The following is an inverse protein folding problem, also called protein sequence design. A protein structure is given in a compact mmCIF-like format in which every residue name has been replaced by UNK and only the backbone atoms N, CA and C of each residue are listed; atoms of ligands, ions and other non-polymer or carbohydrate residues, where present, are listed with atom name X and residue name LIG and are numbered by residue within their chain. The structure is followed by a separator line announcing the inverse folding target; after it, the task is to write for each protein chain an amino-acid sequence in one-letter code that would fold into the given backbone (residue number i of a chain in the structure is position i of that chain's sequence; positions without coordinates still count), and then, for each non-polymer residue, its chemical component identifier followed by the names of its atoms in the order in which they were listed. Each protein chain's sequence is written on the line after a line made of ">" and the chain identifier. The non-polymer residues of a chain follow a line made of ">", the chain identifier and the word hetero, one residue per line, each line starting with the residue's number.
data_IF_374858118700
#
_entry.id   IF_374858118700
#
_cell.length_a   1.000
_cell.length_b   1.000
_cell.length_c   1.000
_cell.angle_alpha   90.00
_cell.angle_beta   90.00
_cell.angle_gamma   90.00
#
_symmetry.space_group_name_H-M   'P 1'
#
loop_
_entity.id
_entity.type
_entity.pdbx_description
1 polymer ?
#
# COMPACT_ATOMS: atom_id res chain seq x y z
N UNK A 1 38.06 15.20 10.10
CA UNK A 1 36.75 14.94 10.70
C UNK A 1 35.65 16.08 10.42
N UNK A 2 34.90 15.71 9.38
CA UNK A 2 34.30 16.86 8.84
C UNK A 2 32.91 16.05 9.53
N UNK A 3 31.92 17.18 10.07
CA UNK A 3 30.77 16.47 11.41
C UNK A 3 29.74 17.28 10.63
N UNK A 4 29.16 16.40 9.77
CA UNK A 4 27.91 16.79 9.27
C UNK A 4 27.06 16.35 10.64
N UNK A 5 26.19 16.93 11.07
CA UNK A 5 25.24 17.57 12.04
C UNK A 5 24.10 16.68 10.96
N UNK A 6 23.46 16.10 11.69
CA UNK A 6 21.94 15.51 10.86
C UNK A 6 21.14 16.39 11.29
N UNK A 7 20.21 17.04 10.11
CA UNK A 7 19.27 18.12 10.73
C UNK A 7 17.82 17.31 10.82
N UNK A 8 17.32 18.20 11.03
CA UNK A 8 15.72 17.81 12.56
C UNK A 8 14.76 18.28 11.76
N UNK A 9 13.84 17.18 10.75
CA UNK A 9 12.71 17.75 10.46
C UNK A 9 11.74 18.19 11.92
N UNK A 10 11.52 19.32 11.41
CA UNK A 10 10.48 19.58 12.52
C UNK A 10 9.22 18.67 12.53
N UNK A 11 8.52 18.74 11.44
CA UNK A 11 7.16 18.05 11.08
C UNK A 11 7.49 17.20 9.73
N UNK A 12 6.78 15.87 10.14
CA UNK A 12 6.41 14.88 8.79
C UNK A 12 4.99 14.58 8.46
N UNK A 13 4.53 15.32 7.52
CA UNK A 13 3.37 15.19 7.19
C UNK A 13 2.97 13.96 6.09
N UNK A 14 2.29 12.90 6.71
CA UNK A 14 1.84 11.98 6.01
C UNK A 14 0.60 12.39 5.70
N UNK A 15 0.20 12.57 4.82
CA UNK A 15 -1.04 12.88 4.01
C UNK A 15 -1.94 11.43 3.54
N UNK A 16 -3.29 11.33 4.15
CA UNK A 16 -3.76 10.43 2.79
C UNK A 16 -5.10 11.25 2.35
N UNK A 17 -4.73 11.56 1.40
CA UNK A 17 -5.59 12.92 0.66
C UNK A 17 -6.68 11.54 -0.13
N UNK A 18 -7.91 11.66 0.06
CA UNK A 18 -9.32 11.88 -0.95
C UNK A 18 -10.58 12.25 0.42
N UNK A 19 -11.11 13.58 0.52
CA UNK A 19 -11.95 14.31 -0.72
C UNK A 19 -12.59 15.25 0.34
N UNK A 20 -11.60 16.51 -1.03
CA UNK A 20 -11.75 18.22 -0.66
C UNK A 20 -11.71 18.92 -1.35
N UNK A 21 -10.98 18.21 -2.86
CA UNK A 21 -11.31 18.57 -4.02
C UNK A 21 -10.25 19.51 -4.73
N UNK A 22 -9.13 20.09 -5.95
CA UNK A 22 -9.48 19.97 -7.39
C UNK A 22 -8.33 19.07 -7.53
N UNK A 23 -9.15 18.38 -8.70
CA UNK A 23 -8.21 17.51 -9.75
C UNK A 23 -7.27 18.29 -10.46
N UNK A 24 -6.25 17.58 -10.94
CA UNK A 24 -6.09 16.93 -12.40
C UNK A 24 -4.75 15.92 -12.35
N UNK A 25 -5.42 14.75 -12.23
CA UNK A 25 -4.14 13.83 -12.65
C UNK A 25 -4.44 13.31 -14.04
N UNK A 26 -3.70 14.05 -15.13
CA UNK A 26 -3.49 13.42 -16.31
C UNK A 26 -1.92 12.16 -16.02
N UNK A 27 -2.40 11.11 -16.19
CA UNK A 27 -1.68 10.04 -16.03
C UNK A 27 -2.50 8.63 -16.36
N UNK A 28 -2.03 7.38 -16.99
CA UNK A 28 -3.28 7.05 -17.34
C UNK A 28 -2.72 5.51 -16.52
N UNK A 29 -4.15 5.80 -15.66
CA UNK A 29 -5.01 4.71 -15.00
C UNK A 29 -4.71 3.55 -15.13
N UNK A 30 -4.17 2.87 -16.62
CA UNK A 30 -4.38 1.81 -17.00
C UNK A 30 -3.10 1.19 -18.17
N UNK A 31 -2.09 1.73 -17.99
CA UNK A 31 -0.76 1.26 -18.71
C UNK A 31 -0.27 0.25 -17.86
N UNK A 32 -0.51 0.27 -16.27
CA UNK A 32 -0.52 -0.81 -15.53
C UNK A 32 -1.32 -1.98 -15.84
N UNK A 33 -1.62 -3.40 -16.75
CA UNK A 33 -2.28 -4.04 -16.39
C UNK A 33 -2.13 -4.88 -15.53
N UNK A 34 -3.14 -4.62 -14.46
CA UNK A 34 -3.27 -4.75 -12.84
C UNK A 34 -2.90 -6.58 -12.98
N UNK A 35 -2.20 -6.96 -11.82
CA UNK A 35 -2.14 -8.38 -11.83
C UNK A 35 -3.71 -9.07 -11.56
N UNK A 36 -3.64 -9.96 -12.39
CA UNK A 36 -5.05 -10.75 -12.08
C UNK A 36 -4.51 -11.18 -10.78
N UNK A 37 -6.37 -10.90 -9.17
CA UNK A 37 -6.24 -11.52 -8.51
C UNK A 37 -6.63 -12.93 -8.62
N UNK A 38 -6.01 -14.10 -8.04
CA UNK A 38 -6.32 -15.53 -8.91
C UNK A 38 -6.58 -16.20 -7.41
N UNK A 39 -7.39 -16.90 -7.20
CA UNK A 39 -8.08 -17.85 -6.20
C UNK A 39 -8.16 -19.30 -6.36
N UNK A 40 -7.61 -20.02 -5.98
CA UNK A 40 -7.65 -21.73 -6.13
C UNK A 40 -9.45 -22.07 -5.40
N UNK A 41 -10.02 -23.22 -6.43
CA UNK A 41 -11.26 -22.90 -5.34
C UNK A 41 -12.16 -24.49 -6.06
N UNK A 42 -12.83 -25.12 -4.78
CA UNK A 42 -13.66 -25.98 -5.38
C UNK A 42 -15.32 -25.54 -5.88
N UNK A 43 -15.21 -26.60 -7.37
CA UNK A 43 -16.61 -26.14 -8.05
C UNK A 43 -17.23 -26.99 -7.91
N UNK A 44 -18.76 -26.95 -7.63
CA UNK A 44 -19.88 -27.79 -7.35
C UNK A 44 -20.53 -27.31 -8.92
N UNK A 45 -21.62 -28.66 -9.24
CA UNK A 45 -22.44 -27.96 -10.37
C UNK A 45 -23.47 -29.03 -9.88
N UNK A 46 -24.26 -28.47 -9.36
CA UNK A 46 -25.97 -28.67 -8.71
C UNK A 46 -26.91 -29.93 -9.99
N UNK A 47 -27.27 -30.57 -9.39
CA UNK A 47 -28.44 -31.26 -10.67
C UNK A 47 -29.21 -30.20 -11.30
N UNK A 48 -29.37 -30.48 -12.66
CA UNK A 48 -30.60 -30.05 -13.47
C UNK A 48 -32.14 -29.83 -12.18
N UNK A 49 -32.28 -28.96 -11.82
CA UNK A 49 -33.62 -28.73 -10.86
C UNK A 49 -34.53 -28.17 -12.02
N UNK A 50 -35.81 -28.97 -11.86
CA UNK A 50 -36.90 -28.08 -12.59
C UNK A 50 -37.34 -26.64 -12.42
N UNK A 51 -37.73 -25.67 -13.23
CA UNK A 51 -37.87 -24.37 -13.16
C UNK A 51 -38.19 -23.81 -11.79
N UNK A 52 -38.17 -23.14 -11.11
CA UNK A 52 -37.15 -21.32 -11.70
C UNK A 52 -35.77 -21.41 -11.46
N UNK A 53 -35.20 -22.36 -10.68
CA UNK A 53 -33.72 -21.83 -10.80
C UNK A 53 -32.88 -22.55 -11.37
N UNK A 54 -32.92 -23.79 -12.13
CA UNK A 54 -31.68 -24.34 -12.77
C UNK A 54 -30.70 -25.32 -12.19
N UNK A 55 -29.92 -25.39 -13.21
CA UNK A 55 -28.58 -25.88 -12.37
C UNK A 55 -27.66 -24.53 -12.13
N UNK A 56 -27.46 -24.75 -10.73
CA UNK A 56 -26.71 -23.94 -10.07
C UNK A 56 -25.21 -24.03 -10.19
N UNK A 57 -24.26 -23.12 -10.55
CA UNK A 57 -22.75 -23.73 -10.50
C UNK A 57 -22.42 -22.82 -8.98
N UNK A 58 -21.65 -23.45 -8.63
CA UNK A 58 -21.28 -23.01 -7.00
C UNK A 58 -19.95 -23.14 -7.17
N UNK A 59 -19.11 -21.89 -6.70
CA UNK A 59 -17.67 -22.20 -6.52
C UNK A 59 -17.11 -21.48 -4.98
N UNK A 60 -16.62 -22.35 -4.42
CA UNK A 60 -16.64 -22.01 -2.86
C UNK A 60 -14.47 -21.92 -2.78
N UNK A 61 -14.35 -20.41 -2.51
CA UNK A 61 -13.20 -20.35 -2.45
C UNK A 61 -13.06 -19.97 -0.55
N UNK A 62 -11.84 -20.42 -0.12
CA UNK A 62 -12.01 -20.40 1.47
C UNK A 62 -12.41 -18.31 1.96
N UNK A 63 -12.49 -17.51 0.98
CA UNK A 63 -12.50 -16.49 1.61
C UNK A 63 -14.43 -15.79 1.27
N UNK A 64 -14.52 -16.78 -0.07
CA UNK A 64 -15.53 -16.37 -0.48
C UNK A 64 -16.61 -17.22 -1.41
N UNK A 65 -17.65 -17.26 -1.82
CA UNK A 65 -18.33 -17.96 -2.46
C UNK A 65 -18.79 -17.36 -3.91
N UNK A 66 -18.73 -17.88 -4.76
CA UNK A 66 -19.41 -17.70 -6.44
C UNK A 66 -20.46 -18.08 -6.24
N UNK A 67 -22.19 -17.67 -6.55
CA UNK A 67 -23.10 -18.85 -7.09
C UNK A 67 -23.34 -17.99 -8.73
N UNK A 68 -23.31 -18.97 -9.41
CA UNK A 68 -24.02 -18.44 -10.84
C UNK A 68 -25.61 -19.70 -10.72
N UNK A 69 -26.35 -18.80 -11.08
CA UNK A 69 -27.42 -19.37 -11.24
C UNK A 69 -27.94 -18.39 -12.77
N UNK A 70 -29.04 -19.05 -13.82
CA UNK A 70 -29.26 -18.64 -14.75
C UNK A 70 -29.98 -16.69 -14.92
N UNK A 71 -30.41 -15.93 -13.93
CA UNK A 71 -30.45 -15.06 -13.86
C UNK A 71 -29.39 -14.50 -13.40
N UNK A 72 -28.51 -14.42 -12.59
CA UNK A 72 -27.48 -13.63 -12.34
C UNK A 72 -26.40 -14.67 -11.10
N UNK A 73 -24.80 -13.70 -11.31
CA UNK A 73 -23.66 -13.97 -10.59
C UNK A 73 -23.88 -13.14 -9.23
N UNK A 74 -23.80 -14.62 -8.32
CA UNK A 74 -23.64 -13.65 -6.96
C UNK A 74 -22.50 -14.14 -6.11
N UNK A 75 -21.74 -13.20 -5.66
CA UNK A 75 -20.51 -12.84 -4.81
C UNK A 75 -20.80 -12.81 -3.16
N UNK A 76 -20.45 -13.48 -2.35
CA UNK A 76 -20.88 -13.55 -0.74
C UNK A 76 -19.70 -14.25 -0.10
N UNK A 77 -19.61 -13.11 0.74
CA UNK A 77 -18.21 -13.66 1.85
C UNK A 77 -18.75 -14.72 2.91
N UNK A 78 -17.37 -15.62 3.04
CA UNK A 78 -17.42 -16.35 4.29
C UNK A 78 -17.08 -15.52 5.28
N UNK A 79 -17.75 -15.73 6.29
CA UNK A 79 -17.20 -14.71 7.88
C UNK A 79 -16.95 -13.16 7.50
N UNK A 80 -16.38 -12.87 8.33
CA UNK A 80 -15.90 -10.98 9.05
C UNK A 80 -14.29 -11.21 7.99
N UNK A 81 -14.17 -10.30 7.53
CA UNK A 81 -12.87 -9.73 7.26
C UNK A 81 -11.71 -9.31 8.69
N UNK A 82 -12.43 -9.15 9.52
CA UNK A 82 -11.83 -9.22 10.52
C UNK A 82 -11.29 -10.10 11.55
N UNK A 83 -11.61 -11.15 11.18
CA UNK A 83 -11.84 -12.73 11.93
C UNK A 83 -10.77 -13.67 11.15
N UNK A 84 -10.72 -13.31 9.83
CA UNK A 84 -10.20 -14.42 9.34
C UNK A 84 -8.24 -14.16 9.44
N UNK A 85 -7.59 -14.84 9.48
CA UNK A 85 -5.91 -14.51 9.31
C UNK A 85 -5.69 -14.83 7.55
N UNK A 86 -4.97 -14.28 7.63
CA UNK A 86 -4.17 -14.21 6.38
C UNK A 86 -2.22 -14.47 6.20
N UNK A 87 -1.61 -14.65 5.34
CA UNK A 87 -0.42 -14.49 5.00
C UNK A 87 -0.35 -12.77 4.04
N UNK A 88 0.63 -12.59 4.44
CA UNK A 88 0.97 -11.19 3.35
C UNK A 88 0.23 -11.35 2.08
N UNK A 89 0.62 -12.38 1.15
CA UNK A 89 0.40 -12.70 -0.16
C UNK A 89 -1.07 -13.16 -0.18
N UNK A 90 -1.89 -13.39 0.41
CA UNK A 90 -3.18 -14.20 0.48
C UNK A 90 -3.75 -12.63 0.60
N UNK A 91 -3.44 -11.79 2.10
CA UNK A 91 -3.92 -10.63 1.81
C UNK A 91 -4.11 -9.65 0.52
N UNK A 92 -3.00 -9.61 -0.27
CA UNK A 92 -2.36 -8.62 -1.15
C UNK A 92 -3.58 -9.46 -2.61
N UNK A 93 -3.95 -10.79 -2.74
CA UNK A 93 -4.70 -11.17 -4.14
C UNK A 93 -6.20 -10.92 -3.57
N UNK A 94 -6.66 -11.03 -2.10
CA UNK A 94 -8.16 -10.88 -1.36
C UNK A 94 -8.31 -9.75 -1.82
N UNK A 95 -7.55 -8.21 -1.29
CA UNK A 95 -7.77 -6.84 -1.43
C UNK A 95 -7.51 -6.21 -2.96
N UNK A 96 -6.82 -6.73 -3.80
CA UNK A 96 -6.70 -7.09 -4.99
C UNK A 96 -8.02 -7.00 -5.58
N UNK A 97 -8.46 -8.12 -5.28
CA UNK A 97 -9.66 -8.54 -5.94
C UNK A 97 -11.30 -7.73 -5.63
N UNK A 98 -10.98 -7.59 -3.91
CA UNK A 98 -12.01 -6.67 -3.59
C UNK A 98 -12.02 -5.21 -4.06
N UNK A 99 -10.77 -5.04 -4.41
CA UNK A 99 -10.36 -3.36 -5.28
C UNK A 99 -11.10 -3.52 -6.52
N UNK A 100 -10.43 -4.37 -7.19
CA UNK A 100 -11.39 -4.42 -8.76
C UNK A 100 -12.78 -4.68 -8.61
N UNK A 101 -12.82 -5.05 -7.91
CA UNK A 101 -15.01 -5.26 -7.47
C UNK A 101 -15.61 -4.37 -7.40
N UNK A 102 -14.80 -3.73 -6.36
CA UNK A 102 -15.34 -2.52 -5.93
C UNK A 102 -15.57 -1.58 -6.85
N UNK A 103 -15.05 -1.32 -8.60
CA UNK A 103 -14.86 -0.25 -9.33
C UNK A 103 -15.80 -0.76 -10.06
N UNK A 104 -16.50 -1.93 -10.01
CA UNK A 104 -17.48 -2.35 -10.98
C UNK A 104 -16.96 -2.72 -12.23
N UNK A 105 -15.71 -2.72 -12.60
CA UNK A 105 -14.89 -3.07 -13.75
C UNK A 105 -14.32 -4.27 -14.08
N UNK A 106 -14.15 -5.37 -12.65
CA UNK A 106 -13.93 -6.37 -12.88
C UNK A 106 -14.72 -7.62 -13.72
N UNK A 107 -13.45 -8.33 -14.17
CA UNK A 107 -14.53 -9.43 -15.27
C UNK A 107 -13.75 -10.26 -14.87
N UNK A 108 -14.08 -11.49 -13.99
CA UNK A 108 -14.21 -12.31 -13.73
C UNK A 108 -13.89 -13.68 -14.69
N UNK A 109 -12.93 -14.34 -14.38
CA UNK A 109 -12.91 -15.79 -15.13
C UNK A 109 -12.61 -16.80 -14.83
N UNK A 110 -13.37 -18.06 -14.79
CA UNK A 110 -13.28 -19.52 -14.11
C UNK A 110 -12.83 -20.20 -15.03
N UNK A 111 -11.66 -21.13 -14.69
CA UNK A 111 -11.30 -21.69 -15.31
C UNK A 111 -10.25 -22.99 -14.80
N UNK A 112 -9.65 -23.81 -15.49
CA UNK A 112 -8.82 -24.57 -14.95
C UNK A 112 -9.49 -26.36 -14.72
N UNK A 113 -10.75 -26.13 -15.05
CA UNK A 113 -11.96 -27.73 -15.44
C UNK A 113 -11.77 -27.98 -16.99
N UNK A 114 -11.26 -29.35 -17.09
CA UNK A 114 -10.83 -29.89 -18.25
C UNK A 114 -12.25 -29.89 -18.67
N UNK A 115 -13.17 -30.46 -18.49
CA UNK A 115 -14.69 -30.48 -19.02
C UNK A 115 -15.36 -29.51 -19.19
N UNK A 116 -15.52 -28.08 -18.76
CA UNK A 116 -15.86 -27.11 -18.74
C UNK A 116 -14.60 -26.06 -19.45
N UNK A 117 -15.20 -25.48 -20.52
CA UNK A 117 -14.52 -24.44 -21.15
C UNK A 117 -14.67 -23.70 -20.24
N UNK A 118 -13.03 -22.39 -19.99
CA UNK A 118 -13.38 -21.32 -19.58
C UNK A 118 -14.87 -20.21 -19.39
N UNK A 119 -15.01 -20.33 -18.74
CA UNK A 119 -16.39 -18.74 -18.44
C UNK A 119 -15.77 -17.30 -18.26
N UNK A 120 -16.39 -16.49 -18.85
CA UNK A 120 -15.95 -14.78 -18.23
C UNK A 120 -17.08 -14.53 -18.29
N UNK A 121 -16.94 -13.52 -17.07
CA UNK A 121 -18.36 -12.41 -16.57
C UNK A 121 -17.91 -11.29 -16.40
N UNK A 122 -18.57 -10.21 -16.79
CA UNK A 122 -18.16 -9.11 -16.35
C UNK A 122 -19.03 -8.27 -14.38
N UNK A 123 -18.01 -8.57 -14.16
CA UNK A 123 -18.63 -7.90 -12.45
C UNK A 123 -18.94 -6.60 -12.18
N UNK A 124 -20.17 -6.22 -12.88
CA UNK A 124 -21.12 -4.84 -12.90
C UNK A 124 -21.69 -4.10 -11.25
N UNK A 125 -21.94 -5.43 -10.79
CA UNK A 125 -22.27 -5.34 -9.60
C UNK A 125 -21.02 -4.71 -8.52
N UNK A 126 -21.30 -3.48 -7.84
CA UNK A 126 -19.84 -3.42 -6.89
C UNK A 126 -20.73 -4.14 -5.56
N UNK A 127 -19.50 -4.34 -5.02
CA UNK A 127 -19.19 -5.10 -3.99
C UNK A 127 -19.62 -4.17 -2.19
N UNK A 128 -20.57 -4.63 -1.80
CA UNK A 128 -21.39 -4.21 -0.20
C UNK A 128 -20.60 -4.77 1.25
N UNK A 129 -19.53 -3.63 1.84
CA UNK A 129 -19.00 -4.25 2.97
C UNK A 129 -18.70 -3.02 3.74
N UNK A 130 -17.67 -3.37 5.09
CA UNK A 130 -17.36 -2.50 5.74
C UNK A 130 -15.64 -1.93 4.90
N UNK A 131 -14.75 -1.22 5.15
CA UNK A 131 -13.85 -0.48 4.83
C UNK A 131 -13.58 -0.30 2.86
N UNK A 132 -14.40 -0.08 2.81
CA UNK A 132 -14.77 -0.38 0.69
C UNK A 132 -13.89 1.28 0.15
N UNK A 133 -13.66 2.19 1.27
CA UNK A 133 -12.57 3.38 0.63
C UNK A 133 -11.36 3.19 1.20
N UNK A 134 -11.08 2.44 2.18
CA UNK A 134 -9.61 1.67 2.94
C UNK A 134 -8.99 1.09 1.87
N UNK A 135 -10.07 -0.22 1.54
CA UNK A 135 -9.22 -1.58 0.90
C UNK A 135 -8.42 -1.02 -0.23
N UNK A 136 -8.68 -0.18 -1.51
CA UNK A 136 -7.58 0.45 -2.64
C UNK A 136 -6.47 0.78 -1.97
N UNK A 137 -6.78 1.31 -0.67
CA UNK A 137 -5.21 2.14 -0.17
C UNK A 137 -4.61 0.88 0.55
N UNK A 138 -5.24 -0.05 1.29
CA UNK A 138 -4.45 -1.39 2.08
C UNK A 138 -3.76 -2.07 0.69
N UNK A 139 -4.76 -2.28 -0.37
CA UNK A 139 -4.48 -3.53 -1.54
C UNK A 139 -3.07 -2.47 -2.25
N UNK A 140 -3.14 -0.73 -2.72
CA UNK A 140 -2.05 -0.22 -2.59
C UNK A 140 -0.49 -0.54 -2.05
N UNK A 141 -0.67 -0.64 -0.79
CA UNK A 141 0.52 -0.89 0.42
C UNK A 141 0.81 -1.69 0.33
N UNK A 142 0.01 -3.28 0.14
CA UNK A 142 0.42 -4.09 -0.15
C UNK A 142 1.09 -4.77 -1.01
N UNK A 143 0.71 -4.56 -2.56
CA UNK A 143 1.65 -4.57 -3.17
C UNK A 143 2.76 -3.63 -3.54
N UNK A 144 2.97 -2.63 -2.91
CA UNK A 144 4.14 -1.87 -2.75
C UNK A 144 4.97 -2.50 -1.72
N UNK A 145 4.77 -2.76 -0.81
CA UNK A 145 5.20 -3.62 0.53
C UNK A 145 5.81 -5.17 0.08
N UNK A 146 5.32 -5.73 -0.82
CA UNK A 146 5.48 -6.97 -1.54
C UNK A 146 7.04 -6.66 -2.25
N UNK A 147 6.49 -5.74 -3.04
CA UNK A 147 7.53 -5.18 -4.14
C UNK A 147 8.80 -4.93 -3.69
N UNK A 148 8.76 -4.34 -2.26
CA UNK A 148 9.85 -4.13 -1.41
C UNK A 148 10.66 -5.01 -0.78
N UNK A 149 9.84 -5.87 -0.42
CA UNK A 149 10.39 -7.10 -0.01
C UNK A 149 10.99 -7.88 -1.07
N UNK A 150 10.71 -8.56 -2.20
CA UNK A 150 11.00 -8.70 -3.57
C UNK A 150 12.71 -8.09 -3.91
N UNK A 151 12.48 -6.81 -3.94
CA UNK A 151 13.92 -6.33 -4.26
C UNK A 151 14.57 -6.84 -3.02
N UNK A 152 14.57 -6.81 -1.22
CA UNK A 152 15.11 -6.85 -0.33
C UNK A 152 15.71 -8.40 -0.63
N UNK A 153 15.25 -9.34 -1.05
CA UNK A 153 15.39 -10.65 -1.21
C UNK A 153 14.86 -11.17 0.23
N UNK A 154 13.55 -10.66 0.51
CA UNK A 154 13.05 -10.81 1.67
C UNK A 154 11.31 -11.65 1.50
N UNK A 155 11.01 -12.44 2.48
CA UNK A 155 9.75 -13.00 2.24
C UNK A 155 8.76 -13.25 3.51
N UNK A 156 7.80 -12.93 3.58
CA UNK A 156 7.51 -12.68 5.20
C UNK A 156 6.44 -14.37 5.48
N UNK A 157 6.50 -14.55 6.89
CA UNK A 157 5.73 -16.11 6.82
C UNK A 157 5.20 -15.58 7.53
N UNK A 158 4.77 -14.54 8.22
CA UNK A 158 3.36 -14.44 8.99
C UNK A 158 2.16 -14.21 8.63
N UNK A 159 1.21 -14.88 9.57
CA UNK A 159 -0.15 -14.96 9.47
C UNK A 159 -0.84 -13.68 10.78
N UNK A 160 -1.98 -12.94 9.42
CA UNK A 160 -2.16 -12.18 10.82
C UNK A 160 -3.74 -11.79 10.22
N UNK A 161 -4.43 -11.00 11.05
CA UNK A 161 -5.77 -10.76 11.02
C UNK A 161 -5.71 -9.04 10.45
N UNK A 162 -6.86 -8.75 9.42
CA UNK A 162 -7.07 -7.12 9.05
C UNK A 162 -6.17 -5.83 9.95
N UNK A 163 -6.69 -6.16 10.81
CA UNK A 163 -6.50 -5.08 12.12
C UNK A 163 -4.98 -4.61 11.79
N UNK A 164 -3.78 -5.64 11.71
CA UNK A 164 -2.62 -4.98 11.39
C UNK A 164 -1.97 -3.95 10.36
N UNK A 165 -3.18 -3.46 9.46
CA UNK A 165 -3.02 -2.64 8.64
C UNK A 165 -3.07 -1.35 9.05
N UNK A 166 -3.98 -1.24 10.47
CA UNK A 166 -4.23 0.06 11.09
C UNK A 166 -2.81 0.33 11.65
N UNK A 167 -2.03 -0.02 12.58
CA UNK A 167 -0.70 -0.12 12.95
C UNK A 167 0.83 0.38 11.82
N UNK A 168 -0.10 0.04 10.67
CA UNK A 168 1.49 -0.01 9.52
C UNK A 168 1.86 1.27 8.73
N UNK A 169 1.89 2.10 10.05
CA UNK A 169 1.97 3.90 9.00
C UNK A 169 3.17 3.91 8.71
N UNK A 170 4.42 3.25 9.24
CA UNK A 170 5.85 3.74 8.90
C UNK A 170 6.12 2.81 7.76
N UNK A 171 5.14 1.42 7.49
CA UNK A 171 5.71 0.97 6.32
C UNK A 171 5.01 1.28 4.88
N UNK A 172 3.76 1.35 5.51
CA UNK A 172 3.30 3.03 4.23
C UNK A 172 3.85 3.92 4.11
N UNK A 173 4.51 4.18 4.57
CA UNK A 173 5.17 5.57 4.45
C UNK A 173 6.78 5.21 3.60
N UNK A 174 6.98 4.10 4.10
CA UNK A 174 8.11 3.87 2.94
C UNK A 174 7.69 3.26 1.81
N UNK A 175 6.77 2.65 1.58
CA UNK A 175 6.47 2.07 0.17
C UNK A 175 5.94 3.57 -0.57
N UNK A 176 5.01 4.73 0.27
CA UNK A 176 5.08 5.82 -0.61
C UNK A 176 5.92 6.62 -0.96
N UNK A 177 7.22 6.60 -0.37
CA UNK A 177 8.68 7.25 -0.20
C UNK A 177 9.60 6.83 -1.50
N UNK A 178 9.52 5.06 -1.50
CA UNK A 178 10.58 4.21 -2.39
C UNK A 178 9.51 4.10 -3.95
N UNK A 179 8.27 3.89 -3.87
CA UNK A 179 7.46 3.43 -4.99
C UNK A 179 6.54 4.39 -5.50
N UNK A 180 6.42 5.32 -4.93
CA UNK A 180 5.30 6.45 -5.45
C UNK A 180 6.19 7.96 -5.96
N UNK A 181 5.73 8.17 -7.04
CA UNK A 181 6.26 8.83 -7.78
C UNK A 181 5.75 10.77 -7.04
N UNK A 182 4.48 10.02 -7.26
CA UNK A 182 3.51 11.37 -6.50
C UNK A 182 3.38 10.94 -5.12
N UNK A 183 4.61 11.05 -4.09
CA UNK A 183 4.59 10.76 -2.66
C UNK A 183 3.40 11.69 -1.96
N UNK A 184 2.99 11.28 -1.48
CA UNK A 184 1.92 11.96 -0.17
C UNK A 184 2.76 12.62 1.00
N UNK A 185 3.60 11.88 1.19
CA UNK A 185 4.30 11.82 2.48
C UNK A 185 5.30 13.23 2.10
N UNK A 186 5.35 14.19 3.19
CA UNK A 186 6.09 15.37 2.68
C UNK A 186 7.02 15.63 3.67
N UNK A 187 8.44 16.02 4.24
CA UNK A 187 8.82 16.43 5.32
C UNK A 187 8.97 18.00 4.79
N UNK A 188 9.02 18.55 6.12
CA UNK A 188 8.66 20.38 6.31
C UNK A 188 9.45 20.38 7.34
N UNK A 189 10.59 21.40 6.83
CA UNK A 189 11.40 22.50 7.46
C UNK A 189 11.28 23.70 7.75
N UNK A 190 11.18 24.48 9.20
CA UNK A 190 11.51 25.55 9.35
C UNK A 190 12.47 26.53 8.79
N UNK A 191 14.10 25.85 9.53
CA UNK A 191 14.96 26.33 8.54
C UNK A 191 16.48 25.24 7.85
N UNK A 192 16.60 25.17 6.45
CA UNK A 192 17.53 24.66 6.62
C UNK A 192 18.82 24.91 6.56
N UNK A 193 19.65 24.53 7.28
CA UNK A 193 21.07 24.92 6.95
C UNK A 193 22.15 24.11 6.17
N UNK A 194 22.19 24.81 5.36
CA UNK A 194 23.27 24.61 4.16
C UNK A 194 24.29 25.58 3.98
N UNK A 195 25.54 24.71 4.11
CA UNK A 195 26.72 25.47 4.16
C UNK A 195 26.94 25.63 2.97
N UNK A 196 27.08 25.29 2.08
CA UNK A 196 26.50 25.22 0.10
C UNK A 196 25.58 24.56 -0.53
N UNK A 197 24.53 26.06 -1.02
CA UNK A 197 23.50 25.10 -1.58
C UNK A 197 23.78 24.81 -2.76
N UNK A 198 23.03 23.44 -2.92
CA UNK A 198 22.84 23.07 -4.19
C UNK A 198 21.67 23.62 -4.83
N UNK A 199 21.08 24.10 -5.90
CA UNK A 199 19.58 24.52 -6.14
C UNK A 199 19.09 23.37 -7.17
N UNK A 200 17.95 23.17 -6.49
CA UNK A 200 17.38 23.25 -5.46
C UNK A 200 18.31 22.41 -4.35
N UNK A 201 18.17 22.53 -2.92
CA UNK A 201 18.55 21.58 -1.96
C UNK A 201 18.37 19.99 -2.08
N UNK A 202 19.13 19.12 -1.45
CA UNK A 202 19.04 17.71 -1.29
C UNK A 202 19.36 16.92 -0.25
N UNK A 203 18.54 16.10 0.33
CA UNK A 203 19.12 15.19 1.09
C UNK A 203 18.91 13.80 1.57
N UNK A 204 19.70 13.39 2.03
CA UNK A 204 19.35 11.62 2.11
C UNK A 204 18.52 11.48 3.41
N UNK A 205 17.82 10.54 2.83
CA UNK A 205 16.64 9.96 4.29
C UNK A 205 16.93 8.48 3.92
N UNK A 206 16.59 8.02 5.47
CA UNK A 206 17.09 6.25 5.47
C UNK A 206 16.64 6.16 6.85
N UNK A 207 15.51 5.06 6.36
CA UNK A 207 15.19 4.44 8.25
C UNK A 207 14.76 3.03 7.60
N UNK A 208 14.36 2.31 8.96
CA UNK A 208 13.75 1.13 9.03
C UNK A 208 12.57 1.14 9.30
N UNK A 209 11.53 -0.39 8.36
CA UNK A 209 10.48 -0.40 8.91
C UNK A 209 9.58 -1.77 8.92
N UNK A 210 8.76 -2.27 9.76
CA UNK A 210 8.79 -2.87 9.81
C UNK A 210 7.11 -3.53 9.47
N UNK A 211 6.84 -4.56 8.73
CA UNK A 211 5.18 -5.11 8.90
C UNK A 211 5.39 -6.70 8.61
N UNK A 212 4.40 -7.26 9.01
CA UNK A 212 4.01 -8.56 9.30
C UNK A 212 5.62 -9.37 8.65
N UNK A 213 5.97 -9.57 10.27
CA UNK A 213 7.73 -10.15 10.27
C UNK A 213 8.77 -9.78 9.84
N UNK A 214 8.33 -9.15 9.03
CA UNK A 214 9.55 -8.83 8.05
C UNK A 214 10.18 -7.33 8.33
N UNK A 215 11.48 -7.10 8.37
CA UNK A 215 12.13 -6.03 8.26
C UNK A 215 12.77 -5.22 7.40
N UNK A 216 12.68 -4.21 6.69
CA UNK A 216 13.28 -3.34 6.15
C UNK A 216 14.52 -2.52 6.10
N UNK A 217 15.50 -2.19 5.49
CA UNK A 217 16.58 -0.74 5.98
C UNK A 217 16.19 -0.57 4.57
N UNK A 218 16.57 1.37 4.18
CA UNK A 218 16.03 1.68 3.22
C UNK A 218 16.64 3.06 3.15
N UNK A 219 16.98 3.55 2.11
CA UNK A 219 17.25 5.33 1.38
C UNK A 219 16.28 5.45 0.58
N UNK A 220 16.39 6.95 0.18
CA UNK A 220 15.94 7.72 -0.27
C UNK A 220 16.46 9.18 -0.16
N UNK A 221 16.92 9.83 -1.92
CA UNK A 221 17.27 11.09 -1.83
C UNK A 221 16.02 12.26 -1.78
N UNK A 222 16.25 13.11 -1.37
CA UNK A 222 14.59 14.15 -1.14
C UNK A 222 15.26 15.63 -1.51
N UNK A 223 14.26 15.67 -2.02
CA UNK A 223 13.96 16.98 -3.34
C UNK A 223 13.43 18.08 -2.22
N UNK A 224 13.96 19.21 -2.41
CA UNK A 224 13.71 20.43 -1.52
C UNK A 224 13.14 21.66 -2.42
N UNK A 225 12.01 22.04 -1.94
CA UNK A 225 11.69 23.81 -2.29
C UNK A 225 11.12 24.42 -1.25
N UNK A 226 11.45 26.14 -1.82
CA UNK A 226 11.33 26.51 -0.70
C UNK A 226 9.67 27.28 -0.71
N UNK A 227 8.80 27.22 0.43
CA UNK A 227 7.23 27.06 0.19
C UNK A 227 6.97 28.75 0.87
N UNK A 228 5.83 28.78 0.28
CA UNK A 228 5.46 30.12 0.71
C UNK A 228 4.95 30.12 2.16
N UNK A 229 4.47 29.07 2.54
CA UNK A 229 4.59 29.40 4.39
C UNK A 229 5.72 29.75 5.48
N UNK A 230 5.37 30.94 5.67
CA UNK A 230 6.04 31.43 6.17
C UNK A 230 6.26 30.52 7.84
N UNK A 231 5.67 29.81 8.34
CA UNK A 231 6.54 28.80 9.62
C UNK A 231 6.92 27.57 8.86
N UNK A 232 6.59 27.24 7.61
CA UNK A 232 7.22 26.07 7.03
C UNK A 232 8.06 26.59 5.59
N UNK A 233 9.27 27.02 5.71
CA UNK A 233 9.93 27.66 5.00
C UNK A 233 10.37 26.77 4.09
N UNK A 234 10.13 25.18 4.15
CA UNK A 234 11.24 23.91 3.09
C UNK A 234 10.20 22.70 3.15
N UNK A 235 9.93 22.36 2.01
CA UNK A 235 9.05 21.26 2.18
C UNK A 235 9.31 20.06 0.76
N UNK A 236 9.78 19.13 1.25
CA UNK A 236 9.94 18.28 0.25
C UNK A 236 9.01 17.79 -1.36
N UNK A 237 9.12 17.60 -2.57
CA UNK A 237 8.54 18.03 -3.40
C UNK A 237 8.57 16.48 -3.96
N UNK A 238 9.73 15.85 -3.96
CA UNK A 238 10.33 14.69 -4.72
C UNK A 238 11.07 13.81 -3.52
N UNK A 239 10.76 12.30 -4.12
CA UNK A 239 11.64 11.25 -3.68
C UNK A 239 12.45 10.41 -4.72
N UNK A 240 13.67 9.87 -4.61
CA UNK A 240 14.17 8.81 -5.10
C UNK A 240 14.77 7.81 -4.17
N UNK A 241 14.02 6.52 -5.14
CA UNK A 241 14.96 5.45 -3.97
C UNK A 241 15.74 5.00 -4.50
N UNK A 242 17.34 5.31 -3.58
CA UNK A 242 18.60 4.89 -3.74
C UNK A 242 18.64 3.47 -2.72
N UNK A 243 18.03 2.41 -2.65
CA UNK A 243 18.75 1.54 -1.87
C UNK A 243 17.62 0.73 -0.70
N UNK A 244 17.30 -0.41 -0.66
CA UNK A 244 16.63 -1.05 -0.04
C UNK A 244 16.81 -2.48 0.28
N UNK A 245 17.34 -2.89 1.32
CA UNK A 245 17.59 -3.96 1.70
C UNK A 245 17.08 -4.72 2.78
N UNK A 246 17.49 -6.05 3.16
CA UNK A 246 16.92 -6.73 4.54
C UNK A 246 18.06 -5.72 5.60
N UNK A 247 17.24 -5.79 7.08
CA UNK A 247 17.50 -4.57 7.90
C UNK A 247 18.89 -4.92 8.57
N UNK A 248 19.78 -3.81 8.80
CA UNK A 248 20.65 -3.63 9.15
C UNK A 248 21.05 -3.54 10.76
N UNK A 249 21.66 -3.75 11.56
CA UNK A 249 22.64 -3.72 12.74
C UNK A 249 22.54 -1.89 12.88
N UNK A 250 23.46 -1.64 12.42
CA UNK A 250 23.92 -0.08 12.55
C UNK A 250 23.03 0.93 11.06
N UNK A 251 22.13 1.78 11.74
CA UNK A 251 20.89 2.41 10.47
C UNK A 251 22.38 3.83 10.84
N UNK A 252 23.12 4.25 11.53
CA UNK A 252 23.84 5.61 11.49
C UNK A 252 25.17 4.92 10.75
N UNK A 253 25.92 3.99 10.19
CA UNK A 253 26.57 3.63 9.46
C UNK A 253 25.82 3.50 8.35
N UNK A 254 24.87 2.70 7.92
CA UNK A 254 24.01 2.61 6.78
C UNK A 254 23.88 3.87 6.13
N UNK A 255 23.40 5.30 7.20
CA UNK A 255 23.43 6.43 6.12
C UNK A 255 24.51 7.49 6.32
N UNK A 256 25.70 7.18 6.66
CA UNK A 256 26.46 7.70 6.14
C UNK A 256 27.20 6.89 5.01
N UNK A 257 27.31 5.64 5.06
CA UNK A 257 27.75 5.17 3.79
C UNK A 257 27.10 5.18 2.96
N UNK A 258 25.48 5.85 2.71
CA UNK A 258 24.97 5.90 1.58
C UNK A 258 24.63 7.47 1.12
N UNK A 259 25.07 8.54 2.58
CA UNK A 259 25.47 9.79 2.35
C UNK A 259 26.75 9.81 1.21
N UNK A 260 27.73 9.50 1.46
CA UNK A 260 29.51 9.55 1.18
C UNK A 260 28.86 8.46 -0.31
N UNK A 261 28.10 7.88 -0.77
CA UNK A 261 27.87 7.32 -1.82
C UNK A 261 27.13 8.21 -2.96
N UNK A 262 26.68 8.51 -2.52
CA UNK A 262 25.58 9.60 -3.08
C UNK A 262 25.97 11.07 -3.50
N UNK A 263 27.28 11.27 -2.28
CA UNK A 263 27.68 12.96 -2.36
C UNK A 263 26.65 14.25 -1.32
N UNK A 264 25.32 13.20 -0.79
CA UNK A 264 24.85 14.18 -0.02
C UNK A 264 25.32 14.51 1.33
N UNK A 265 25.35 15.82 1.31
CA UNK A 265 25.48 16.26 2.84
C UNK A 265 24.56 16.26 3.80
N UNK A 266 23.33 16.81 3.64
CA UNK A 266 22.16 16.95 4.66
C UNK A 266 21.40 15.45 4.61
N UNK A 267 21.41 15.34 5.88
CA UNK A 267 20.86 13.81 6.34
C UNK A 267 19.66 14.43 7.21
N UNK A 268 18.67 13.49 7.04
CA UNK A 268 17.31 13.68 7.53
C UNK A 268 17.40 12.07 8.95
N UNK A 269 17.07 12.28 9.37
CA UNK A 269 17.89 11.13 10.98
C UNK A 269 16.21 11.03 11.38
N UNK A 270 15.43 9.85 10.86
CA UNK A 270 14.32 9.43 12.08
C UNK A 270 13.86 9.68 12.78
N UNK A 271 15.02 9.92 13.92
CA UNK A 271 14.99 9.76 15.30
C UNK A 271 14.65 10.99 15.58
N UNK A 272 15.06 12.35 14.68
CA UNK A 272 14.46 13.72 14.93
C UNK A 272 13.06 13.85 15.19
N UNK A 273 12.23 13.02 14.06
CA UNK A 273 11.03 13.82 12.74
C UNK A 273 9.86 13.79 14.11
N UNK A 274 8.84 14.54 14.05
CA UNK A 274 7.53 14.37 14.59
C UNK A 274 7.04 13.71 13.61
N UNK A 275 5.78 13.05 13.46
CA UNK A 275 4.64 12.51 12.82
C UNK A 275 3.88 13.60 12.99
N UNK A 276 3.45 14.29 12.20
CA UNK A 276 2.02 14.70 12.49
C UNK A 276 1.14 14.39 12.00
N UNK A 277 -0.04 14.81 13.35
CA UNK A 277 -1.56 13.92 13.31
C UNK A 277 -2.25 13.71 11.59
N UNK A 278 -3.00 12.79 11.36
CA UNK A 278 -3.61 12.94 10.31
C UNK A 278 -4.61 13.68 10.86
N UNK A 279 -4.87 14.38 10.03
CA UNK A 279 -6.01 15.65 9.92
C UNK A 279 -7.23 15.37 9.91
N UNK A 280 -7.45 14.20 9.84
CA UNK A 280 -8.72 13.61 10.03
C UNK A 280 -9.07 11.73 10.00
N UNK A 281 -8.65 12.08 10.96
CA UNK A 281 -9.19 10.62 12.54
C UNK A 281 -10.55 10.55 12.47
N UNK A 282 -11.73 10.07 11.76
CA UNK A 282 -12.88 9.50 12.64
C UNK A 282 -12.61 8.95 13.95
N UNK A 283 -13.15 9.11 15.07
CA UNK A 283 -12.36 8.55 16.36
C UNK A 283 -12.81 6.84 16.11
N UNK A 284 -11.52 6.46 16.62
CA UNK A 284 -11.74 4.52 16.55
C UNK A 284 -13.50 3.95 16.99
N UNK A 285 -14.08 3.16 15.88
CA UNK A 285 -14.99 2.51 16.19
C UNK A 285 -15.34 2.17 17.66
N UNK A 286 -15.40 2.83 18.09
CA UNK A 286 -15.97 1.93 19.71
C UNK A 286 -16.49 0.53 19.25
N UNK A 287 -16.08 -0.63 19.70
CA UNK A 287 -16.51 -1.90 19.77
C UNK A 287 -17.99 -1.78 20.71
N UNK A 288 -19.07 -1.58 20.18
CA UNK A 288 -20.23 -1.62 21.17
C UNK A 288 -20.42 -3.46 20.92
N UNK A 289 -20.32 -4.12 21.82
CA UNK A 289 -20.96 -5.23 22.39
C UNK A 289 -22.31 -5.65 21.66
#
# INVERSE_FOLDING_TARGET
>A
MLGLAPLKPHRLRVFDSRFGIRLLYQGTLFDDIGQAARFDGEMFIGPPMAEPHGAELLIRVPDFIIRLTRPALKFESVGSIDDTEHSLEEWAELLRALTLMATGRATLTIAGNDRIPSITFPVDQPITGPYLKEIPLISAFLDGWLQLLTNAGLRSTARFKFDAFWEANEARMAVDILLNPKSQARFEFQTLEIEEPSSPPEGLYFSSSSFADTSITFSAKVFFEQSDDPEWQYRSTRFEALDVRPQVDDLEEYGREQATACDLRLLIDPRNMTLAPRMDTPPTPSHHE
#
